data_IF_735362851050
#
_entry.id   IF_735362851050
#
_cell.length_a   1.000
_cell.length_b   1.000
_cell.length_c   1.000
_cell.angle_alpha   90.00
_cell.angle_beta   90.00
_cell.angle_gamma   90.00
#
_symmetry.space_group_name_H-M   'P 1'
#
loop_
_entity.id
_entity.type
_entity.pdbx_description
1 polymer ?
#
# COMPACT_ATOMS: atom_id res chain seq x y z
N UNK A 1 7.48 24.99 22.81
CA UNK A 1 8.50 23.72 22.86
C UNK A 1 6.77 22.60 22.18
N UNK A 2 5.89 22.27 22.81
CA UNK A 2 4.86 21.37 23.14
C UNK A 2 3.82 21.72 21.75
N UNK A 3 3.77 22.99 21.98
CA UNK A 3 2.40 23.98 20.75
C UNK A 3 3.41 23.31 19.81
N UNK A 4 4.55 24.01 19.42
CA UNK A 4 5.52 23.39 17.86
C UNK A 4 5.56 22.06 17.35
N UNK A 5 5.90 21.26 18.61
CA UNK A 5 5.58 19.97 18.45
C UNK A 5 4.44 19.11 17.59
N UNK A 6 3.32 19.62 18.50
CA UNK A 6 2.10 19.29 18.02
C UNK A 6 1.89 19.73 16.87
N UNK A 7 1.85 20.76 16.06
CA UNK A 7 1.45 21.76 14.94
C UNK A 7 2.54 20.81 13.69
N UNK A 8 3.69 21.06 14.76
CA UNK A 8 4.54 19.86 12.93
C UNK A 8 4.25 18.14 13.04
N UNK A 9 3.32 17.83 14.13
CA UNK A 9 2.98 16.38 14.05
C UNK A 9 1.87 16.59 12.84
N UNK A 10 0.94 17.36 13.59
CA UNK A 10 -0.48 17.40 12.74
C UNK A 10 -0.03 17.52 10.81
N UNK A 11 0.58 18.88 10.71
CA UNK A 11 1.41 18.47 9.31
C UNK A 11 1.79 17.82 9.01
N UNK A 12 2.54 17.17 9.24
CA UNK A 12 3.28 15.46 8.47
C UNK A 12 2.07 14.47 8.44
N UNK A 13 1.56 14.40 9.66
CA UNK A 13 0.10 13.41 9.24
C UNK A 13 -0.71 13.98 8.15
N UNK A 14 -0.97 15.19 7.85
CA UNK A 14 -2.04 15.64 6.78
C UNK A 14 -0.95 15.28 5.65
N UNK A 15 0.32 15.97 5.08
CA UNK A 15 1.26 15.47 4.27
C UNK A 15 1.35 13.91 3.86
N UNK A 16 1.18 12.81 4.96
CA UNK A 16 1.49 11.60 4.90
C UNK A 16 0.26 11.42 4.17
N UNK A 17 -1.03 11.81 4.80
CA UNK A 17 -2.48 11.26 4.46
C UNK A 17 -2.59 11.67 3.30
N UNK A 18 -2.04 12.77 2.58
CA UNK A 18 -2.47 13.54 0.85
C UNK A 18 -1.45 12.55 -0.17
N UNK A 19 -0.64 12.51 0.88
CA UNK A 19 0.60 11.51 -0.51
C UNK A 19 0.03 10.17 -0.71
N UNK A 20 -0.43 9.84 0.55
CA UNK A 20 -0.86 8.10 0.15
C UNK A 20 -2.48 8.12 -0.66
N UNK A 21 -3.16 9.25 -0.40
CA UNK A 21 -4.40 9.18 -0.90
C UNK A 21 -3.83 9.59 -2.42
N UNK A 22 -3.02 10.41 -2.67
CA UNK A 22 -2.63 10.83 -4.25
C UNK A 22 -1.92 9.68 -4.73
N UNK A 23 -1.48 8.82 -4.14
CA UNK A 23 -0.23 7.66 -4.88
C UNK A 23 -1.32 6.74 -5.16
N UNK A 24 -2.35 6.15 -4.23
CA UNK A 24 -3.52 5.38 -4.36
C UNK A 24 -4.43 5.53 -5.74
N UNK A 25 -5.19 6.41 -5.79
CA UNK A 25 -5.71 7.17 -6.87
C UNK A 25 -5.32 6.95 -8.42
N UNK A 26 -3.68 7.64 -7.93
CA UNK A 26 -2.80 7.45 -9.29
C UNK A 26 -2.45 5.99 -9.66
N UNK A 27 -2.29 5.11 -8.60
CA UNK A 27 -2.07 3.59 -8.82
C UNK A 27 -3.63 2.98 -9.10
N UNK A 28 -4.52 3.61 -9.17
CA UNK A 28 -6.13 2.68 -9.30
C UNK A 28 -6.33 3.83 -10.97
N UNK A 29 -6.08 4.67 -10.95
CA UNK A 29 -6.31 5.15 -12.64
C UNK A 29 -5.50 4.84 -13.58
N UNK A 30 -4.25 4.33 -13.03
CA UNK A 30 -3.12 4.02 -13.89
C UNK A 30 -3.72 3.08 -15.04
N UNK A 31 -3.22 3.42 -16.68
CA UNK A 31 -3.50 2.26 -17.63
C UNK A 31 -2.93 1.20 -17.58
N UNK A 32 -3.95 -0.15 -16.98
CA UNK A 32 -3.42 -1.50 -17.19
C UNK A 32 -4.14 -1.86 -16.05
N UNK A 33 -3.55 -3.57 -15.84
CA UNK A 33 -4.52 -4.54 -14.48
C UNK A 33 -3.13 -4.56 -13.96
N UNK A 34 -2.91 -4.33 -13.01
CA UNK A 34 -1.21 -4.33 -12.25
C UNK A 34 -1.13 -5.73 -11.64
N UNK A 35 -2.34 -6.87 -12.08
CA UNK A 35 -2.33 -8.20 -11.49
C UNK A 35 -2.46 -8.73 -12.71
N UNK A 36 -2.70 -8.39 -13.99
CA UNK A 36 -2.54 -8.80 -15.66
C UNK A 36 -1.41 -9.79 -15.62
N UNK A 37 -0.36 -9.39 -16.11
CA UNK A 37 1.23 -10.29 -16.40
C UNK A 37 0.92 -11.03 -15.07
N UNK A 38 0.05 -11.60 -13.96
CA UNK A 38 0.15 -12.71 -13.22
C UNK A 38 -0.75 -13.52 -13.04
N UNK A 39 -2.28 -13.06 -13.91
CA UNK A 39 -3.13 -13.92 -14.17
C UNK A 39 -3.34 -14.21 -15.53
N UNK A 40 -2.92 -13.79 -16.60
CA UNK A 40 -3.20 -13.45 -17.54
C UNK A 40 -2.95 -15.49 -18.37
N UNK A 41 -2.19 -16.33 -17.86
CA UNK A 41 -1.96 -17.52 -18.06
C UNK A 41 -3.00 -18.51 -17.52
N UNK A 42 -3.54 -17.86 -16.20
CA UNK A 42 -4.38 -18.82 -15.11
C UNK A 42 -6.12 -19.34 -16.43
N UNK A 43 -6.26 -20.37 -15.75
CA UNK A 43 -8.27 -20.20 -16.46
C UNK A 43 -9.09 -19.43 -15.48
N UNK A 44 -9.76 -18.25 -16.72
CA UNK A 44 -10.75 -17.70 -15.97
C UNK A 44 -11.30 -17.55 -14.64
N UNK A 45 -11.84 -18.74 -13.95
CA UNK A 45 -11.75 -19.19 -12.43
C UNK A 45 -11.08 -18.98 -11.98
N UNK A 46 -9.78 -18.80 -11.76
CA UNK A 46 -8.72 -18.51 -11.13
C UNK A 46 -8.41 -17.19 -10.96
N UNK A 47 -8.33 -16.57 -12.67
CA UNK A 47 -8.21 -15.31 -12.50
C UNK A 47 -9.69 -14.17 -11.70
N UNK A 48 -10.66 -14.73 -11.63
CA UNK A 48 -11.77 -13.94 -10.76
C UNK A 48 -11.27 -14.09 -9.02
N UNK A 49 -10.84 -15.43 -8.79
CA UNK A 49 -10.50 -15.37 -7.27
C UNK A 49 -9.30 -14.23 -6.91
N UNK A 50 -8.35 -14.65 -7.90
CA UNK A 50 -7.32 -13.82 -7.22
C UNK A 50 -7.55 -11.81 -7.46
N UNK A 51 -8.49 -12.02 -8.33
CA UNK A 51 -9.13 -10.05 -8.38
C UNK A 51 -9.65 -9.82 -7.25
N UNK A 52 -10.47 -10.70 -6.46
CA UNK A 52 -11.52 -11.22 -5.53
C UNK A 52 -10.42 -10.34 -4.42
N UNK A 53 -9.01 -11.55 -4.28
CA UNK A 53 -8.31 -11.27 -3.53
C UNK A 53 -7.67 -10.54 -3.38
N UNK A 54 -7.14 -9.37 -4.28
CA UNK A 54 -7.10 -8.19 -4.24
C UNK A 54 -7.99 -7.16 -4.44
N UNK A 55 -9.18 -7.79 -3.63
CA UNK A 55 -10.49 -6.34 -4.19
C UNK A 55 -10.65 -5.20 -5.40
N UNK A 56 -10.25 -5.80 -6.47
CA UNK A 56 -10.50 -5.50 -7.62
C UNK A 56 -11.57 -5.81 -8.13
N UNK A 57 -12.57 -6.51 -7.36
CA UNK A 57 -14.05 -6.48 -7.82
C UNK A 57 -14.56 -4.93 -7.35
N UNK A 58 -14.41 -4.66 -6.27
CA UNK A 58 -15.07 -3.25 -5.34
C UNK A 58 -14.59 -2.24 -6.33
N UNK A 59 -15.76 -1.66 -6.03
CA UNK A 59 -15.36 0.50 -6.60
C UNK A 59 -13.98 0.51 -5.85
N UNK A 60 -13.71 1.43 -6.93
CA UNK A 60 -12.27 2.16 -6.14
C UNK A 60 -12.32 2.98 -4.95
N UNK A 61 -13.64 3.76 -4.89
CA UNK A 61 -13.65 4.15 -3.23
C UNK A 61 -13.87 2.95 -1.88
N UNK A 62 -14.19 2.06 -2.71
CA UNK A 62 -14.71 0.97 -1.02
C UNK A 62 -13.07 0.57 -0.89
N UNK A 63 -12.25 0.21 -2.18
CA UNK A 63 -10.81 -0.75 -2.06
C UNK A 63 -10.22 1.00 -1.34
N UNK A 64 -10.49 2.32 -1.46
CA UNK A 64 -10.03 3.46 -0.76
C UNK A 64 -9.99 3.23 0.41
N UNK A 65 -11.18 2.97 0.94
CA UNK A 65 -11.58 3.11 2.59
C UNK A 65 -11.13 1.91 3.16
N UNK A 66 -11.07 0.44 2.52
CA UNK A 66 -11.08 -0.88 3.20
C UNK A 66 -9.60 -0.57 3.50
N UNK A 67 -8.45 0.06 2.62
CA UNK A 67 -7.52 -0.21 2.30
C UNK A 67 -7.07 1.17 3.72
N UNK A 68 -7.40 2.20 3.59
CA UNK A 68 -7.25 3.16 4.68
C UNK A 68 -7.75 3.11 6.32
N UNK A 69 -8.50 1.82 6.19
CA UNK A 69 -8.87 1.39 7.32
C UNK A 69 -8.05 0.72 8.10
N UNK A 70 -7.43 -0.57 7.22
CA UNK A 70 -6.57 -1.32 7.90
C UNK A 70 -4.93 -0.42 8.36
N UNK A 71 -4.77 0.51 7.12
CA UNK A 71 -3.23 1.03 7.57
C UNK A 71 -4.01 1.56 8.97
N UNK A 72 -4.79 2.56 8.98
CA UNK A 72 -4.76 3.41 10.42
C UNK A 72 -5.24 2.08 11.72
N UNK A 73 -6.18 1.11 11.38
CA UNK A 73 -6.25 0.31 12.51
C UNK A 73 -5.16 -0.96 12.73
N UNK A 74 -4.70 -0.94 12.22
CA UNK A 74 -3.87 -2.27 12.11
C UNK A 74 -2.52 -2.11 11.57
N UNK A 75 -1.99 -1.11 10.61
CA UNK A 75 -0.93 -0.47 10.61
C UNK A 75 -0.48 -1.34 8.95
N UNK A 76 -1.47 -2.46 8.54
CA UNK A 76 -1.26 -3.01 7.51
C UNK A 76 -1.49 -2.17 5.90
N UNK A 77 0.03 -2.43 5.87
CA UNK A 77 -0.12 -1.61 3.85
C UNK A 77 -0.71 -2.73 3.25
N UNK A 78 -1.11 -3.87 3.76
CA UNK A 78 -1.71 -4.58 2.42
C UNK A 78 -0.53 -5.98 1.46
N UNK A 79 -0.52 -6.66 0.89
CA UNK A 79 -0.14 -7.77 0.23
C UNK A 79 0.22 -7.34 -0.92
N UNK A 80 1.86 -7.82 -1.24
CA UNK A 80 2.75 -7.02 -2.47
C UNK A 80 1.84 -7.71 -3.78
N UNK A 81 1.60 -6.92 -4.70
CA UNK A 81 1.36 -7.64 -5.63
C UNK A 81 1.97 -8.52 -6.57
N UNK A 82 3.43 -7.42 -6.66
CA UNK A 82 4.69 -7.75 -7.48
C UNK A 82 5.21 -9.31 -6.74
N UNK A 83 5.84 -8.93 -5.22
CA UNK A 83 5.67 -10.28 -4.64
C UNK A 83 4.81 -11.38 -3.73
N UNK A 84 4.33 -12.20 -4.00
CA UNK A 84 3.44 -13.17 -4.01
C UNK A 84 3.72 -13.51 -2.70
N UNK A 85 2.90 -13.61 -1.86
CA UNK A 85 3.18 -13.87 -0.39
C UNK A 85 4.07 -12.94 0.43
N UNK A 86 4.33 -12.47 0.27
CA UNK A 86 4.81 -11.18 1.06
C UNK A 86 4.31 -10.10 1.45
N UNK A 87 4.03 -9.40 3.00
CA UNK A 87 3.03 -8.45 3.05
C UNK A 87 3.89 -7.19 2.87
N UNK A 88 3.50 -6.09 1.99
CA UNK A 88 4.31 -5.04 2.13
C UNK A 88 4.90 -4.08 3.73
N UNK A 89 4.35 -4.82 4.68
CA UNK A 89 5.15 -4.28 5.82
C UNK A 89 6.55 -5.22 6.01
N UNK A 90 6.37 -6.36 5.93
CA UNK A 90 7.87 -7.04 5.08
C UNK A 90 8.90 -6.87 4.76
N UNK A 91 7.80 -6.20 3.67
CA UNK A 91 9.05 -5.45 2.89
C UNK A 91 9.93 -3.96 3.19
N UNK A 92 8.49 -3.17 3.89
CA UNK A 92 9.32 -2.35 4.39
C UNK A 92 10.41 -2.37 5.49
N UNK A 93 9.82 -3.28 6.49
CA UNK A 93 10.59 -3.83 7.60
C UNK A 93 12.18 -4.36 7.20
N UNK A 94 11.83 -5.02 6.32
CA UNK A 94 13.62 -5.32 5.95
C UNK A 94 14.77 -4.56 5.26
N UNK A 95 14.09 -4.28 4.25
CA UNK A 95 14.55 -2.56 3.32
C UNK A 95 15.13 -1.29 4.38
N UNK A 96 14.17 -1.40 5.49
CA UNK A 96 14.34 -0.21 6.72
C UNK A 96 15.59 -0.42 7.47
N UNK A 97 15.62 -1.77 7.70
CA UNK A 97 16.83 -2.27 8.71
C UNK A 97 18.24 -2.20 7.83
N UNK A 98 18.04 -2.66 6.39
CA UNK A 98 19.22 -2.38 5.28
C UNK A 98 19.76 -0.68 5.64
N UNK A 99 18.70 -0.02 4.85
CA UNK A 99 18.98 1.42 4.81
C UNK A 99 19.69 1.95 6.37
N UNK A 100 19.11 1.46 7.46
CA UNK A 100 19.50 2.09 8.56
C UNK A 100 20.65 1.51 9.28
N UNK A 101 21.32 0.22 8.64
CA UNK A 101 22.70 -0.36 9.10
C UNK A 101 23.29 0.66 7.81
N UNK A 102 22.84 0.94 7.12
CA UNK A 102 24.16 1.65 5.69
C UNK A 102 24.18 2.90 6.25
N UNK A 103 23.06 4.04 6.51
CA UNK A 103 23.04 4.86 7.19
C UNK A 103 23.65 5.14 9.00
N UNK A 104 23.80 4.24 9.52
CA UNK A 104 24.66 4.06 10.77
C UNK A 104 26.37 4.08 10.87
N UNK A 105 26.41 3.17 9.38
CA UNK A 105 28.27 2.82 9.44
C UNK A 105 28.76 4.19 8.21
N UNK A 106 27.65 4.83 7.95
CA UNK A 106 28.12 5.82 6.37
C UNK A 106 28.22 7.39 7.72
#
# INVERSE_FOLDING_TARGET
MLKFIAKRTLYSLITLFLIITATFFLLAGAPGDPIAAKVEQMPEKAQEVIRAKYGLDRSVVERYFVYMKNLITTGDFGESIVYTGKSANDIIKENTLISAKIGIIA
#
